data_IF_415869708129
#
_entry.id   IF_415869708129
#
_cell.length_a   1.000
_cell.length_b   1.000
_cell.length_c   1.000
_cell.angle_alpha   90.00
_cell.angle_beta   90.00
_cell.angle_gamma   90.00
#
_symmetry.space_group_name_H-M   'P 1'
#
loop_
_entity.id
_entity.type
_entity.pdbx_description
1 polymer ?
#
# COMPACT_ATOMS: atom_id res chain seq x y z
N UNK A 1 -9.16 -19.08 -5.89
CA UNK A 1 -10.52 -17.81 -5.92
C UNK A 1 -9.75 -16.79 -6.30
N UNK A 2 -10.10 -15.70 -7.42
CA UNK A 2 -9.39 -14.72 -7.70
C UNK A 2 -10.20 -13.13 -6.43
N UNK A 3 -8.86 -12.85 -6.23
CA UNK A 3 -8.82 -11.69 -5.61
C UNK A 3 -8.45 -10.10 -5.84
N UNK A 4 -9.33 -8.98 -5.87
CA UNK A 4 -9.03 -7.91 -6.20
C UNK A 4 -8.30 -6.90 -4.85
N UNK A 5 -7.02 -6.20 -4.96
CA UNK A 5 -6.69 -5.63 -4.25
C UNK A 5 -6.75 -3.70 -4.23
N UNK A 6 -7.59 -3.13 -4.25
CA UNK A 6 -7.52 -1.49 -4.23
C UNK A 6 -6.03 -1.13 -3.08
N UNK A 7 -5.23 -0.43 -3.61
CA UNK A 7 -4.24 0.30 -2.58
C UNK A 7 -4.37 2.11 -3.30
N UNK A 8 -3.94 2.74 -2.23
CA UNK A 8 -3.90 4.25 -2.52
C UNK A 8 -3.37 4.96 -1.14
N UNK A 9 -2.43 5.80 -1.56
CA UNK A 9 -1.37 6.35 -0.41
C UNK A 9 -1.81 6.93 0.77
N UNK A 10 -2.94 7.67 0.47
CA UNK A 10 -3.42 8.67 1.70
C UNK A 10 -3.89 7.37 2.79
N UNK A 11 -4.22 6.24 2.55
CA UNK A 11 -4.48 5.51 3.67
C UNK A 11 -3.33 4.67 4.58
N UNK A 12 -2.08 5.18 4.11
CA UNK A 12 -0.98 4.26 4.21
C UNK A 12 -0.65 4.68 5.95
N UNK A 13 -0.41 3.28 6.27
CA UNK A 13 0.18 3.38 8.30
C UNK A 13 1.15 4.55 8.34
N UNK A 14 0.50 5.92 9.00
CA UNK A 14 1.68 6.78 9.30
C UNK A 14 1.50 7.73 8.67
N UNK A 15 0.72 7.90 7.66
CA UNK A 15 0.53 9.13 7.50
C UNK A 15 -0.49 10.13 7.86
N UNK A 16 -0.26 10.94 8.56
CA UNK A 16 -1.16 12.07 9.71
C UNK A 16 -1.46 13.14 9.01
N UNK A 17 -1.64 13.74 7.21
CA UNK A 17 -1.54 14.74 7.32
C UNK A 17 -1.43 14.52 5.72
N UNK A 18 -2.46 15.31 4.72
CA UNK A 18 -2.67 14.81 3.69
C UNK A 18 -1.92 14.83 2.41
N UNK A 19 -0.66 16.50 3.04
CA UNK A 19 -0.02 16.68 2.29
C UNK A 19 1.47 15.78 2.05
N UNK A 20 1.86 14.71 3.20
CA UNK A 20 2.81 13.21 3.34
C UNK A 20 2.17 12.34 2.03
N UNK A 21 1.09 12.59 1.53
CA UNK A 21 0.47 12.00 0.26
C UNK A 21 0.96 12.46 -0.99
N UNK A 22 1.68 13.90 -1.27
CA UNK A 22 1.87 14.60 -1.98
C UNK A 22 3.23 14.39 -2.86
N UNK A 23 3.49 14.31 -4.30
CA UNK A 23 4.80 13.77 -4.93
C UNK A 23 5.76 15.05 -4.07
N UNK A 24 5.55 15.98 -4.22
CA UNK A 24 6.61 17.15 -3.93
C UNK A 24 7.03 17.30 -2.48
N UNK A 25 6.30 16.64 -1.71
CA UNK A 25 6.68 16.43 0.03
C UNK A 25 7.59 15.64 0.42
N UNK A 26 8.29 15.99 1.23
CA UNK A 26 10.01 15.34 1.44
C UNK A 26 9.94 13.70 1.96
N UNK A 27 8.65 13.48 2.45
CA UNK A 27 7.94 12.39 2.82
C UNK A 27 7.75 11.38 2.14
N UNK A 28 7.16 12.10 0.87
CA UNK A 28 6.51 11.25 -0.27
C UNK A 28 6.97 9.72 -0.76
N UNK A 29 8.44 9.97 -0.60
CA UNK A 29 9.11 8.50 -0.95
C UNK A 29 9.25 7.52 0.00
N UNK A 30 9.04 7.95 1.26
CA UNK A 30 8.81 6.82 2.31
C UNK A 30 7.60 6.12 2.31
N UNK A 31 6.69 7.27 2.34
CA UNK A 31 4.64 5.94 1.62
C UNK A 31 4.81 5.65 0.96
N UNK A 32 5.18 5.75 0.18
CA UNK A 32 5.34 5.06 -1.85
C UNK A 32 5.90 4.05 -1.37
N UNK A 33 6.85 3.57 -0.83
CA UNK A 33 7.51 2.47 -0.38
C UNK A 33 7.03 1.79 0.49
N UNK A 34 6.35 2.30 1.53
CA UNK A 34 5.38 1.82 2.77
C UNK A 34 4.15 0.92 1.93
N UNK A 35 3.57 1.84 1.14
CA UNK A 35 2.54 1.19 0.28
C UNK A 35 2.46 0.22 -0.23
N UNK A 36 3.54 -0.25 -1.13
CA UNK A 36 4.15 -0.90 -1.62
C UNK A 36 4.65 -2.24 -1.13
N UNK A 37 4.72 -1.75 0.20
CA UNK A 37 5.33 -2.90 0.92
C UNK A 37 4.36 -3.61 1.31
N UNK A 38 3.04 -2.92 1.94
CA UNK A 38 1.79 -3.20 2.56
C UNK A 38 1.40 -3.59 1.98
N UNK A 39 1.10 -3.47 0.44
CA UNK A 39 -0.04 -4.12 -0.85
C UNK A 39 0.92 -5.35 -1.48
N UNK A 40 2.09 -5.88 -1.25
CA UNK A 40 2.49 -6.62 -1.26
C UNK A 40 2.38 -7.89 -0.10
N UNK A 41 2.74 -7.48 0.68
CA UNK A 41 2.31 -8.01 2.02
C UNK A 41 0.64 -8.91 1.91
N UNK A 42 -0.13 -7.99 1.62
CA UNK A 42 -1.37 -8.06 1.36
C UNK A 42 -1.61 -9.12 0.51
N UNK A 43 -1.21 -8.92 -0.96
CA UNK A 43 -0.91 -10.19 -1.86
C UNK A 43 -0.16 -11.11 -1.79
N UNK A 44 0.89 -11.66 -0.75
CA UNK A 44 1.01 -12.78 -0.28
C UNK A 44 0.45 -13.17 0.99
N UNK A 45 0.21 -12.54 1.90
CA UNK A 45 -1.18 -12.94 2.49
C UNK A 45 -2.59 -13.79 1.66
N UNK A 46 -2.79 -13.08 0.73
CA UNK A 46 -3.70 -13.49 0.02
C UNK A 46 -3.69 -14.69 -0.59
N UNK A 47 -2.41 -14.80 -1.17
CA UNK A 47 -1.98 -16.45 -2.10
C UNK A 47 -2.14 -17.63 -0.94
N UNK A 48 -1.26 -17.13 0.56
CA UNK A 48 -0.69 -18.15 1.44
C UNK A 48 -2.36 -18.71 1.77
N UNK A 49 -3.31 -18.06 1.67
CA UNK A 49 -4.53 -18.36 2.02
C UNK A 49 -5.72 -18.88 1.02
N UNK A 50 -4.52 -19.02 -0.25
CA UNK A 50 -5.31 -20.44 -1.02
C UNK A 50 -5.98 -18.92 -2.10
N UNK A 51 -5.53 -17.75 -2.83
CA UNK A 51 -5.92 -17.44 -3.59
C UNK A 51 -5.05 -17.57 -4.79
N UNK A 52 -5.52 -17.40 -5.80
CA UNK A 52 -4.99 -18.11 -7.09
C UNK A 52 -5.13 -16.84 -8.80
N UNK A 53 -4.39 -17.10 -9.26
CA UNK A 53 -4.23 -15.74 -10.35
C UNK A 53 -5.52 -16.42 -11.28
#
# INVERSE_FOLDING_TARGET
MKIYISADIEGITGIAHWDEATRDHPAYAEFQQRMTAETAAACEAALASGAQA
#
